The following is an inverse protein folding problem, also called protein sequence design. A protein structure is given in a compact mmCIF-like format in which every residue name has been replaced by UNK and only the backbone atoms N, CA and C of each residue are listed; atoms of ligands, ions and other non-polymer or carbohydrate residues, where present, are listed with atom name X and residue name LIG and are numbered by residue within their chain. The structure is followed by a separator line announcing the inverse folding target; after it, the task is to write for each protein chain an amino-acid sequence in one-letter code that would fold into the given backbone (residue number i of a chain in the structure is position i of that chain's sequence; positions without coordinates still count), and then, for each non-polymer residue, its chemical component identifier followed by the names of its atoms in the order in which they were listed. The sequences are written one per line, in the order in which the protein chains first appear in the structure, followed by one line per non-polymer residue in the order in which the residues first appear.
data_IF_507198562643
#
_entry.id   IF_507198562643
#
_cell.length_a   1.000
_cell.length_b   1.000
_cell.length_c   1.000
_cell.angle_alpha   90.00
_cell.angle_beta   90.00
_cell.angle_gamma   90.00
#
_symmetry.space_group_name_H-M   'P 1'
#
loop_
_entity.id
_entity.type
_entity.pdbx_description
1 polymer ?
#
# COMPACT_ATOMS: atom_id res chain seq x y z
N UNK A 1 -0.94 18.42 -2.53
CA UNK A 1 -1.11 17.70 -1.09
C UNK A 1 -2.67 17.56 -1.04
N UNK A 2 -3.25 17.01 -0.26
CA UNK A 2 -4.72 16.92 -0.14
C UNK A 2 -5.39 16.67 0.88
N UNK A 3 -6.65 17.05 1.16
CA UNK A 3 -7.01 16.74 2.25
C UNK A 3 -7.94 15.36 2.69
N UNK A 4 -7.64 14.68 3.55
CA UNK A 4 -8.26 13.59 4.21
C UNK A 4 -9.22 13.83 5.98
N UNK A 5 -10.51 14.01 6.30
CA UNK A 5 -10.65 13.63 7.09
C UNK A 5 -10.01 15.26 8.22
N UNK A 6 -10.39 15.63 7.36
CA UNK A 6 -9.35 17.72 7.98
C UNK A 6 -8.15 17.95 8.04
N UNK A 7 -7.41 16.48 7.38
CA UNK A 7 -5.65 16.31 7.52
C UNK A 7 -5.29 16.57 6.32
N UNK A 8 -4.04 16.89 6.52
CA UNK A 8 -3.55 17.65 5.13
C UNK A 8 -2.41 16.05 4.53
N UNK A 9 -2.50 15.38 3.67
CA UNK A 9 -2.02 13.81 3.16
C UNK A 9 -1.05 14.52 1.73
N UNK A 10 0.29 13.26 1.75
CA UNK A 10 0.68 13.36 0.63
C UNK A 10 -0.30 12.08 0.10
N UNK A 11 -0.51 12.35 -1.05
CA UNK A 11 -0.93 11.80 -2.33
C UNK A 11 0.50 9.97 -3.04
N UNK A 12 -0.29 9.34 -3.00
CA UNK A 12 0.27 8.17 -4.25
C UNK A 12 1.93 8.43 -3.63
N UNK A 13 2.13 8.57 -2.02
CA UNK A 13 3.28 7.95 -1.32
C UNK A 13 2.86 6.98 0.16
N UNK A 14 2.97 5.60 -0.37
CA UNK A 14 3.19 4.94 1.00
C UNK A 14 3.66 5.28 1.86
N UNK A 15 3.42 5.16 3.35
CA UNK A 15 4.14 5.56 4.42
C UNK A 15 3.26 4.03 5.45
N UNK A 16 4.55 3.88 6.31
CA UNK A 16 3.85 2.74 7.40
C UNK A 16 3.11 3.57 8.70
N UNK A 17 2.18 2.77 8.51
CA UNK A 17 1.09 3.18 9.64
C UNK A 17 1.46 2.99 11.19
N UNK A 18 1.26 4.40 11.54
CA UNK A 18 1.92 4.44 13.18
C UNK A 18 0.89 4.49 14.40
N UNK A 19 1.72 3.77 15.52
CA UNK A 19 0.21 3.38 16.73
C UNK A 19 0.06 4.42 16.71
N UNK A 20 -1.47 4.40 17.05
CA UNK A 20 -3.04 5.39 16.88
C UNK A 20 -3.63 5.53 15.91
N UNK A 21 -3.05 5.28 14.87
CA UNK A 21 -3.88 5.61 13.36
C UNK A 21 -4.91 4.16 13.13
N UNK A 22 -5.81 4.04 12.55
CA UNK A 22 -6.74 3.30 12.17
C UNK A 22 -6.18 2.34 11.59
N UNK A 23 -6.15 0.77 11.82
CA UNK A 23 -5.62 -0.32 11.28
C UNK A 23 -4.23 -0.55 11.45
N UNK A 24 -3.63 0.27 12.20
CA UNK A 24 -2.63 -0.04 13.45
C UNK A 24 -2.58 -1.18 13.77
N UNK A 25 -1.75 -2.02 13.44
CA UNK A 25 -1.22 -3.71 13.79
C UNK A 25 -2.05 -4.75 12.63
N UNK A 26 -2.83 -4.42 11.56
CA UNK A 26 -3.33 -5.04 10.71
C UNK A 26 -2.96 -4.77 9.63
N UNK A 27 -2.11 -3.76 9.03
CA UNK A 27 -1.76 -3.33 8.18
C UNK A 27 -0.44 -2.35 8.08
N UNK A 28 0.56 -2.84 7.07
CA UNK A 28 2.07 -2.52 7.69
C UNK A 28 2.26 -0.55 7.07
N UNK A 29 1.46 -0.58 5.78
CA UNK A 29 1.57 0.59 5.26
C UNK A 29 0.17 0.77 4.35
N UNK A 30 0.00 2.04 4.57
CA UNK A 30 -0.96 3.38 3.99
C UNK A 30 -0.53 3.85 2.90
N UNK A 31 -1.58 4.39 2.04
CA UNK A 31 -1.22 5.03 0.81
C UNK A 31 -2.99 6.25 0.69
N UNK A 32 -2.44 7.11 0.25
CA UNK A 32 -3.82 8.28 -0.14
C UNK A 32 -3.76 8.55 -1.47
N UNK A 33 -4.97 8.13 -2.08
CA UNK A 33 -4.83 8.05 -3.83
C UNK A 33 -6.28 8.52 -3.83
N UNK A 34 -5.88 9.98 -4.86
CA UNK A 34 -6.94 10.52 -5.83
C UNK A 34 -7.82 9.27 -6.86
N UNK A 35 -9.25 9.55 -6.08
CA UNK A 35 -9.76 8.67 -7.66
C UNK A 35 -11.44 9.18 -7.35
N UNK A 36 -11.72 9.72 -8.86
CA UNK A 36 -13.22 10.59 -8.82
C UNK A 36 -13.04 11.80 -8.06
N UNK A 37 -12.07 12.54 -8.02
CA UNK A 37 -11.88 13.84 -7.14
C UNK A 37 -12.02 13.68 -5.59
N UNK A 38 -12.28 12.37 -5.07
CA UNK A 38 -12.20 12.02 -4.03
C UNK A 38 -10.89 11.51 -3.33
N UNK A 39 -10.49 12.06 -2.05
CA UNK A 39 -9.15 10.80 -1.64
C UNK A 39 -9.62 9.94 -1.05
N UNK A 40 -9.03 8.79 -1.31
CA UNK A 40 -8.94 7.19 -0.69
C UNK A 40 -8.15 7.08 -0.15
N UNK A 41 -8.16 6.06 1.39
CA UNK A 41 -7.34 5.34 2.18
C UNK A 41 -7.01 3.83 1.24
N UNK A 42 -5.93 3.51 0.96
CA UNK A 42 -5.67 2.51 0.50
C UNK A 42 -4.53 1.64 1.61
N UNK A 43 -4.97 1.07 2.44
CA UNK A 43 -3.82 0.25 3.14
C UNK A 43 -3.46 -1.54 2.60
N UNK A 44 -2.15 -1.31 3.10
CA UNK A 44 -1.74 -2.79 2.28
C UNK A 44 -0.68 -3.33 3.32
N UNK A 45 0.26 -4.44 2.54
CA UNK A 45 1.14 -5.04 3.32
C UNK A 45 0.81 -5.93 4.82
N UNK A 46 1.26 -6.34 5.20
CA UNK A 46 1.53 -7.42 6.29
C UNK A 46 2.60 -6.97 7.17
N UNK A 47 2.16 -6.48 8.51
CA UNK A 47 3.09 -5.76 9.79
C UNK A 47 3.82 -7.11 10.10
N UNK A 48 3.49 -8.36 10.10
CA UNK A 48 4.21 -9.21 10.67
C UNK A 48 5.05 -10.21 9.51
N UNK A 49 4.73 -9.98 8.25
CA UNK A 49 5.71 -10.36 7.18
C UNK A 49 6.80 -9.33 6.90
N UNK A 50 7.55 -10.22 7.26
CA UNK A 50 9.44 -9.28 6.70
C UNK A 50 9.17 -9.05 5.26
N UNK A 51 9.74 -8.20 4.50
CA UNK A 51 9.80 -7.74 3.41
C UNK A 51 11.08 -8.54 3.00
N UNK A 52 11.20 -9.21 1.96
CA UNK A 52 11.96 -10.34 1.22
C UNK A 52 12.43 -10.11 -0.19
N UNK A 53 11.95 -9.43 -0.69
CA UNK A 53 12.08 -8.08 -2.06
C UNK A 53 13.63 -8.27 -2.18
N UNK A 54 14.80 -8.46 -1.23
CA UNK A 54 16.11 -8.14 -1.39
C UNK A 54 16.38 -9.51 -2.46
N UNK A 55 15.58 -10.69 -2.26
CA UNK A 55 15.71 -11.89 -2.59
C UNK A 55 14.80 -12.42 -3.89
N UNK A 56 15.83 -12.47 -4.91
CA UNK A 56 14.94 -12.98 -6.19
C UNK A 56 14.02 -13.40 -6.62
N UNK A 57 14.50 -14.84 -5.76
CA UNK A 57 13.24 -15.67 -5.68
C UNK A 57 11.77 -15.67 -5.42
N UNK A 58 11.90 -15.12 -3.71
CA UNK A 58 11.23 -14.69 -2.74
C UNK A 58 10.55 -13.55 -3.66
N UNK A 59 10.78 -12.52 -4.50
CA UNK A 59 10.39 -11.26 -4.90
C UNK A 59 9.74 -12.20 -6.40
N UNK A 60 10.05 -12.67 -7.14
CA UNK A 60 9.27 -13.37 -8.26
C UNK A 60 8.33 -14.09 -8.25
N UNK A 61 8.49 -15.01 -6.87
CA UNK A 61 7.31 -16.35 -6.41
C UNK A 61 6.17 -15.46 -6.08
N UNK A 62 6.03 -14.25 -4.84
CA UNK A 62 5.25 -13.16 -4.74
C UNK A 62 4.91 -12.26 -6.01
N UNK A 63 5.65 -11.63 -6.48
CA UNK A 63 4.82 -11.00 -8.05
C UNK A 63 4.06 -12.10 -8.79
N UNK A 64 4.32 -13.59 -8.97
CA UNK A 64 3.62 -14.40 -9.69
C UNK A 64 2.62 -15.05 -9.08
N UNK A 65 2.46 -15.17 -7.99
CA UNK A 65 1.10 -15.26 -7.22
C UNK A 65 -0.14 -14.13 -6.78
N UNK A 66 0.68 -13.08 -6.84
CA UNK A 66 -0.22 -11.52 -6.69
C UNK A 66 -0.43 -11.11 -8.60
N UNK A 67 -0.42 -11.86 -9.63
CA UNK A 67 -0.02 -11.62 -10.91
C UNK A 67 -0.09 -9.62 -10.52
N UNK A 68 1.25 -9.48 -10.35
CA UNK A 68 2.07 -8.48 -10.76
C UNK A 68 2.17 -7.15 -11.65
N UNK A 69 1.31 -8.24 -13.20
CA UNK A 69 2.15 -7.64 -14.23
C UNK A 69 0.77 -6.95 -14.56
N UNK A 70 -0.19 -7.50 -14.28
CA UNK A 70 -1.90 -6.79 -14.66
C UNK A 70 -2.16 -6.54 -12.66
N UNK A 71 -1.52 -6.11 -11.69
CA UNK A 71 -1.96 -5.56 -9.94
C UNK A 71 -3.47 -4.37 -10.13
N UNK A 72 -3.68 -4.57 -11.14
CA UNK A 72 -4.87 -2.91 -11.52
C UNK A 72 -4.78 -1.54 -10.94
N UNK A 73 -5.78 -0.62 -10.77
CA UNK A 73 -5.89 0.48 -10.31
C UNK A 73 -5.31 0.86 -9.03
N UNK A 74 -4.47 2.03 -8.85
CA UNK A 74 -3.80 2.33 -7.82
C UNK A 74 -4.92 2.62 -6.57
N UNK A 75 -6.10 2.80 -6.91
CA UNK A 75 -7.06 2.25 -5.27
C UNK A 75 -7.22 0.76 -4.95
N UNK A 76 -6.68 -0.54 -5.45
CA UNK A 76 -6.56 -1.68 -5.13
C UNK A 76 -4.86 -1.62 -4.18
N UNK A 77 -5.16 -2.53 -3.00
CA UNK A 77 -3.92 -2.90 -2.33
C UNK A 77 -3.14 -3.13 -2.98
N UNK A 78 -3.57 -4.59 -4.14
CA UNK A 78 -2.23 -5.15 -4.64
C UNK A 78 -1.57 -4.20 -5.77
N UNK A 79 -2.16 -3.24 -6.18
CA UNK A 79 -1.16 -2.14 -6.73
C UNK A 79 0.08 -1.81 -5.89
N UNK A 80 -0.55 -1.42 -4.72
CA UNK A 80 0.92 -1.00 -3.61
C UNK A 80 1.43 -2.19 -3.88
N UNK A 81 1.22 -3.56 -2.82
CA UNK A 81 1.96 -4.23 -2.66
C UNK A 81 3.04 -4.65 -3.67
N UNK A 82 2.45 -4.67 -5.10
CA UNK A 82 3.31 -5.28 -6.20
C UNK A 82 4.52 -4.14 -6.27
N UNK A 83 4.46 -2.74 -6.14
CA UNK A 83 5.00 -1.71 -6.09
C UNK A 83 6.28 -1.73 -4.86
N UNK A 84 5.72 -2.39 -3.75
CA UNK A 84 6.59 -2.36 -2.77
C UNK A 84 7.35 -3.33 -2.30
N UNK A 85 6.94 -4.58 -2.85
CA UNK A 85 7.43 -6.06 -3.44
C UNK A 85 8.30 -6.13 -4.60
#
# INVERSE_FOLDING_TARGET
MAEFKGKKVTLNKPRNISKGSPGYGKKQKEVFVMDGGRVKRVAFGDPNMKNRSNEPKRKKAFRDRHNCDNPGPKTKARYWACRDW
#
